data_IF_336354656218
#
_entry.id   IF_336354656218
#
_cell.length_a   1.000
_cell.length_b   1.000
_cell.length_c   1.000
_cell.angle_alpha   90.00
_cell.angle_beta   90.00
_cell.angle_gamma   90.00
#
_symmetry.space_group_name_H-M   'P 1'
#
loop_
_entity.id
_entity.type
_entity.pdbx_description
1 polymer ?
#
# COMPACT_ATOMS: atom_id res chain seq x y z
N UNK A 1 -0.06 -7.15 -14.64
CA UNK A 1 -0.29 -6.25 -14.03
C UNK A 1 1.35 -6.06 -13.14
N UNK A 2 2.45 -5.80 -13.59
CA UNK A 2 3.74 -4.77 -13.08
C UNK A 2 3.50 -4.16 -11.75
N UNK A 3 3.50 -4.94 -10.16
CA UNK A 3 3.72 -4.00 -9.42
C UNK A 3 4.61 -3.20 -9.32
N UNK A 4 4.99 -2.08 -9.75
CA UNK A 4 6.17 -1.69 -8.84
C UNK A 4 6.31 -1.09 -7.81
N UNK A 5 5.54 -0.42 -7.12
CA UNK A 5 5.25 0.18 -6.29
C UNK A 5 4.17 -0.43 -4.92
N UNK A 6 4.24 -0.33 -3.57
CA UNK A 6 3.54 -1.09 -2.72
C UNK A 6 3.57 0.35 -1.53
N UNK A 7 2.59 1.19 -1.67
CA UNK A 7 2.32 1.82 -0.33
C UNK A 7 1.84 1.49 0.97
N UNK A 8 2.49 1.68 2.01
CA UNK A 8 1.55 1.43 3.66
C UNK A 8 2.25 2.50 4.43
N UNK A 9 1.51 2.13 5.61
CA UNK A 9 1.50 2.59 6.55
C UNK A 9 2.66 2.50 7.53
N UNK A 10 3.56 2.92 8.63
CA UNK A 10 4.13 2.38 9.92
C UNK A 10 4.55 1.16 10.38
N UNK A 11 2.57 1.05 10.55
CA UNK A 11 2.66 -0.89 10.43
C UNK A 11 2.78 -1.55 9.70
N UNK A 12 2.97 -1.39 7.99
CA UNK A 12 2.80 -2.23 7.39
C UNK A 12 4.44 -2.86 6.76
N UNK A 13 5.43 -2.05 8.00
CA UNK A 13 6.34 -2.69 7.18
C UNK A 13 7.45 -3.14 8.20
N UNK A 14 8.03 -4.49 7.68
CA UNK A 14 8.78 -5.34 8.48
C UNK A 14 10.03 -5.00 7.43
N UNK A 15 11.39 -5.88 8.43
CA UNK A 15 12.71 -5.80 7.14
C UNK A 15 11.76 -7.33 6.58
N UNK A 16 11.77 -8.54 7.01
CA UNK A 16 10.78 -9.53 6.01
C UNK A 16 10.00 -9.06 5.00
N UNK A 17 9.52 -7.77 5.16
CA UNK A 17 8.69 -7.36 3.75
C UNK A 17 9.27 -6.49 2.78
N UNK A 18 10.40 -5.87 3.57
CA UNK A 18 11.46 -4.99 2.62
C UNK A 18 12.33 -6.26 2.00
N UNK A 19 12.41 -7.54 2.60
CA UNK A 19 13.23 -8.73 1.73
C UNK A 19 12.40 -9.23 0.52
N UNK A 20 11.05 -9.18 1.38
CA UNK A 20 10.99 -9.97 0.11
C UNK A 20 9.90 -9.11 -1.29
N UNK A 21 9.80 -7.58 -1.25
CA UNK A 21 9.36 -6.71 -1.65
C UNK A 21 10.84 -6.59 -3.29
N UNK A 22 11.92 -6.38 -2.69
CA UNK A 22 13.06 -6.39 -3.21
C UNK A 22 12.96 -8.10 -4.16
N UNK A 23 13.21 -9.05 -3.20
CA UNK A 23 13.59 -10.35 -4.35
C UNK A 23 11.71 -10.46 -5.29
N UNK A 24 10.80 -9.88 -5.24
CA UNK A 24 9.68 -9.79 -5.97
C UNK A 24 9.96 -8.97 -7.05
N UNK A 25 11.01 -8.02 -7.05
CA UNK A 25 11.09 -6.88 -7.90
C UNK A 25 10.15 -5.19 -7.70
N UNK A 26 9.59 -5.58 -6.21
CA UNK A 26 9.06 -3.91 -6.29
C UNK A 26 9.06 -3.44 -5.18
N UNK A 27 9.28 -1.56 -4.97
CA UNK A 27 9.56 -0.86 -4.59
C UNK A 27 7.89 -1.12 -3.03
N UNK A 28 8.65 -1.44 -1.54
CA UNK A 28 7.83 -1.23 -0.60
C UNK A 28 8.16 0.01 -0.14
N UNK A 29 6.99 1.12 0.09
CA UNK A 29 7.01 2.30 -0.02
C UNK A 29 6.31 3.10 1.63
N UNK A 30 6.62 2.53 2.73
CA UNK A 30 6.15 3.00 3.92
C UNK A 30 6.05 4.36 4.68
N UNK A 31 4.77 4.94 4.91
CA UNK A 31 4.97 6.30 5.70
C UNK A 31 5.24 6.21 6.95
N UNK A 32 6.45 6.65 7.52
CA UNK A 32 6.77 7.07 8.73
C UNK A 32 6.86 7.84 9.36
N UNK A 33 5.61 7.53 10.58
CA UNK A 33 5.15 8.59 11.30
C UNK A 33 6.39 8.95 12.39
N UNK A 34 7.67 8.08 13.29
CA UNK A 34 8.57 7.74 13.63
C UNK A 34 9.72 7.97 13.36
N UNK A 35 10.14 8.83 12.27
CA UNK A 35 11.82 8.41 11.57
C UNK A 35 12.71 9.04 11.76
N UNK A 36 12.06 9.88 12.73
CA UNK A 36 13.17 10.16 13.85
C UNK A 36 14.07 9.15 15.03
N UNK A 37 13.02 7.74 15.08
CA UNK A 37 13.65 6.81 15.76
C UNK A 37 13.88 5.54 15.27
N UNK A 38 14.01 5.68 13.23
CA UNK A 38 14.54 4.74 12.87
C UNK A 38 16.18 5.06 12.99
N UNK A 39 16.61 3.46 13.03
CA UNK A 39 18.15 3.24 12.93
C UNK A 39 18.46 2.84 11.39
N UNK A 40 19.89 2.99 10.62
CA UNK A 40 20.57 2.49 9.75
C UNK A 40 21.29 1.78 10.08
N UNK A 41 21.53 0.39 9.43
CA UNK A 41 21.86 -0.71 9.71
C UNK A 41 23.36 -0.18 8.73
N UNK A 42 24.59 -0.76 9.40
CA UNK A 42 25.67 -0.59 8.87
C UNK A 42 26.60 -1.55 7.64
N UNK A 43 27.28 -1.62 6.97
CA UNK A 43 27.51 -2.51 5.74
C UNK A 43 28.67 -3.56 6.33
N UNK A 44 29.99 -2.73 7.31
CA UNK A 44 30.50 -3.72 7.86
C UNK A 44 31.49 -3.85 7.64
N UNK A 45 31.99 -2.91 6.38
CA UNK A 45 33.28 -2.01 5.81
C UNK A 45 33.70 -1.22 6.72
N UNK A 46 32.86 -0.38 7.75
CA UNK A 46 33.27 0.83 8.11
C UNK A 46 33.39 0.60 9.33
N UNK A 47 34.43 1.54 9.94
CA UNK A 47 35.41 1.75 10.80
C UNK A 47 34.36 2.85 12.01
N UNK A 48 34.45 2.33 13.57
CA UNK A 48 33.68 3.09 13.94
C UNK A 48 34.17 4.80 14.29
N UNK A 49 33.22 6.01 13.49
CA UNK A 49 33.98 6.88 13.37
C UNK A 49 34.34 7.58 12.05
N UNK A 50 34.03 6.34 11.04
CA UNK A 50 33.83 6.93 9.45
C UNK A 50 33.06 8.04 9.22
N UNK A 51 31.72 7.88 9.80
CA UNK A 51 30.32 8.60 10.15
C UNK A 51 30.20 9.76 11.29
N UNK A 52 30.84 10.77 11.87
CA UNK A 52 30.48 10.98 13.34
C UNK A 52 30.18 11.53 13.65
N UNK A 53 28.83 12.21 12.17
CA UNK A 53 27.53 12.73 12.01
C UNK A 53 26.47 11.72 12.35
N UNK A 54 26.34 10.77 11.93
CA UNK A 54 25.60 9.22 11.87
C UNK A 54 25.56 8.55 12.77
N UNK A 55 26.58 8.30 13.66
CA UNK A 55 26.82 7.36 14.63
C UNK A 55 25.29 7.38 15.67
N UNK A 56 24.60 8.59 15.81
CA UNK A 56 23.62 8.52 16.71
C UNK A 56 22.57 7.64 16.07
N UNK A 57 22.30 7.88 14.88
CA UNK A 57 21.72 7.09 14.13
C UNK A 57 21.95 4.86 13.27
N UNK A 58 23.34 5.18 13.31
CA UNK A 58 24.08 3.86 12.95
C UNK A 58 23.67 2.71 14.06
N UNK A 59 23.32 1.44 13.62
CA UNK A 59 23.45 0.52 14.48
C UNK A 59 23.74 -0.91 14.02
N UNK A 60 23.66 -2.32 14.17
CA UNK A 60 24.57 -2.89 14.14
C UNK A 60 24.55 -3.62 12.40
N UNK A 61 25.86 -4.40 12.52
CA UNK A 61 26.13 -4.50 10.95
C UNK A 61 25.13 -5.97 10.68
N UNK A 62 24.47 -5.56 8.68
CA UNK A 62 23.87 -6.74 8.04
C UNK A 62 25.15 -7.94 8.27
N UNK A 63 24.38 -9.09 8.71
CA UNK A 63 25.55 -10.58 8.37
C UNK A 63 25.09 -10.82 6.88
N UNK A 64 26.17 -10.70 5.99
CA UNK A 64 25.86 -10.78 4.74
C UNK A 64 26.40 -12.31 4.66
N UNK A 65 27.06 -13.11 5.24
CA UNK A 65 27.18 -14.32 4.91
C UNK A 65 26.03 -15.06 5.00
N UNK A 66 25.07 -14.67 6.54
CA UNK A 66 23.99 -15.65 6.67
C UNK A 66 22.67 -15.08 5.02
N UNK A 67 22.90 -13.56 4.41
CA UNK A 67 22.38 -13.50 3.55
C UNK A 67 22.62 -14.93 2.23
N UNK A 68 23.82 -14.40 1.87
CA UNK A 68 24.64 -15.75 1.17
C UNK A 68 23.99 -17.52 0.81
N UNK A 69 24.63 -17.49 2.14
CA UNK A 69 23.78 -18.84 2.66
C UNK A 69 22.79 -19.30 2.55
N UNK A 70 21.42 -18.50 2.67
CA UNK A 70 20.09 -18.98 2.47
C UNK A 70 19.61 -18.56 1.38
N UNK A 71 20.72 -17.99 0.13
CA UNK A 71 19.79 -17.16 -1.13
C UNK A 71 19.26 -18.40 -2.03
N UNK A 72 19.50 -19.35 -2.04
CA UNK A 72 18.43 -20.55 -2.72
C UNK A 72 16.93 -20.79 -2.10
N UNK A 73 17.56 -20.52 -0.82
CA UNK A 73 16.19 -20.54 0.15
C UNK A 73 14.93 -19.69 -0.08
N UNK A 74 15.49 -18.40 -0.28
CA UNK A 74 14.95 -17.11 -0.09
C UNK A 74 14.30 -16.73 -1.46
N UNK A 75 15.05 -17.01 -2.70
CA UNK A 75 14.44 -17.33 -4.28
C UNK A 75 13.37 -17.92 -4.15
N UNK A 76 13.59 -19.64 -3.82
CA UNK A 76 12.50 -20.27 -3.69
C UNK A 76 11.54 -19.86 -2.93
N UNK A 77 11.45 -19.49 -2.00
CA UNK A 77 9.81 -18.45 -1.29
C UNK A 77 9.68 -18.03 -1.92
N UNK A 78 9.85 -16.68 -2.35
CA UNK A 78 10.16 -15.57 -3.35
C UNK A 78 9.46 -15.90 -4.63
N UNK A 79 9.93 -17.23 -5.66
CA UNK A 79 9.37 -17.79 -6.39
C UNK A 79 7.94 -18.57 -6.15
N UNK A 80 7.96 -19.51 -4.96
CA UNK A 80 6.64 -19.70 -4.29
C UNK A 80 5.59 -19.11 -4.44
N UNK A 81 5.75 -17.31 -4.04
CA UNK A 81 4.93 -16.53 -3.49
C UNK A 81 4.46 -15.82 -5.08
N UNK A 82 5.26 -15.74 -5.44
CA UNK A 82 5.02 -15.53 -7.24
C UNK A 82 4.22 -16.22 -8.02
N UNK A 83 4.62 -17.68 -7.94
CA UNK A 83 3.33 -18.08 -8.45
C UNK A 83 1.88 -19.09 -7.83
N UNK A 84 2.00 -18.54 -6.81
CA UNK A 84 0.72 -18.69 -6.36
C UNK A 84 0.91 -20.47 -5.85
N UNK A 85 2.14 -20.93 -5.91
CA UNK A 85 2.12 -22.34 -5.03
C UNK A 85 2.06 -22.63 -3.81
N UNK A 86 2.06 -21.64 -3.03
CA UNK A 86 2.51 -21.21 -1.72
C UNK A 86 1.54 -20.07 -1.35
N UNK A 87 0.97 -20.02 0.45
CA UNK A 87 0.36 -18.70 0.55
C UNK A 87 0.91 -17.88 1.68
N UNK A 88 1.26 -16.91 1.57
CA UNK A 88 2.10 -16.27 2.43
C UNK A 88 1.90 -16.49 3.74
N UNK A 89 1.00 -16.91 4.43
CA UNK A 89 0.40 -17.51 5.55
C UNK A 89 1.30 -18.91 6.05
N UNK A 90 1.16 -19.42 5.13
CA UNK A 90 1.86 -21.07 5.07
C UNK A 90 3.35 -20.86 5.20
N UNK A 91 3.68 -20.10 4.31
CA UNK A 91 5.05 -19.69 4.65
C UNK A 91 5.89 -18.74 6.07
N UNK A 92 5.10 -18.08 6.04
CA UNK A 92 4.78 -17.19 7.49
C UNK A 92 5.11 -17.96 9.09
N UNK A 93 4.13 -19.19 8.93
CA UNK A 93 3.84 -19.80 9.85
C UNK A 93 4.97 -20.98 9.84
N UNK A 94 5.48 -21.08 8.45
CA UNK A 94 6.49 -22.31 8.80
C UNK A 94 7.73 -22.05 9.37
N UNK A 95 7.67 -20.52 9.14
CA UNK A 95 9.17 -19.66 9.59
C UNK A 95 8.83 -19.50 11.93
N UNK A 96 7.83 -19.76 11.87
CA UNK A 96 7.61 -19.37 13.39
C UNK A 96 6.92 -21.16 14.54
N UNK A 97 7.25 -21.97 13.80
CA UNK A 97 6.39 -23.22 14.03
C UNK A 97 7.06 -23.76 15.22
N UNK A 98 8.50 -23.70 15.64
CA UNK A 98 9.18 -23.94 16.71
C UNK A 98 9.90 -23.63 17.26
N UNK A 99 9.39 -22.12 17.55
CA UNK A 99 10.66 -21.27 18.41
C UNK A 99 12.20 -20.95 18.20
N UNK A 100 12.21 -22.14 17.69
CA UNK A 100 13.73 -21.38 16.44
C UNK A 100 13.55 -20.75 15.19
N UNK A 101 13.74 -19.98 16.04
CA UNK A 101 13.69 -18.96 14.27
C UNK A 101 14.58 -19.45 12.64
N UNK A 102 13.60 -19.66 12.21
CA UNK A 102 14.16 -20.58 10.74
C UNK A 102 15.40 -19.62 10.08
N UNK A 103 16.57 -20.39 9.65
CA UNK A 103 17.85 -20.36 8.99
C UNK A 103 17.15 -19.15 8.12
N UNK A 104 16.38 -19.40 7.34
CA UNK A 104 15.59 -18.41 5.89
C UNK A 104 14.42 -17.24 6.50
N UNK A 105 14.37 -17.39 7.69
CA UNK A 105 13.54 -15.73 7.91
C UNK A 105 14.78 -14.84 8.59
N UNK A 106 15.86 -15.46 9.32
CA UNK A 106 16.73 -14.79 9.47
C UNK A 106 17.86 -14.14 8.58
N UNK A 107 17.65 -14.69 7.38
CA UNK A 107 18.69 -14.28 6.37
C UNK A 107 17.62 -13.37 5.65
N UNK A 108 16.74 -13.20 5.72
CA UNK A 108 15.41 -12.24 4.64
C UNK A 108 15.07 -11.20 5.91
N UNK A 109 15.42 -11.33 7.42
CA UNK A 109 15.75 -10.39 8.36
C UNK A 109 16.60 -9.45 8.06
N UNK A 110 18.18 -9.89 6.85
CA UNK A 110 19.61 -9.23 7.23
C UNK A 110 19.08 -8.59 6.18
N UNK A 111 18.60 -9.47 4.77
CA UNK A 111 18.40 -8.54 3.34
C UNK A 111 17.56 -7.69 3.84
N UNK A 112 16.26 -7.42 4.50
CA UNK A 112 15.89 -6.59 5.00
C UNK A 112 16.20 -5.06 5.54
N UNK A 113 16.73 -5.88 6.36
CA UNK A 113 17.98 -4.90 7.36
C UNK A 113 18.55 -3.89 5.79
N UNK A 114 19.19 -5.03 5.49
CA UNK A 114 20.38 -3.68 3.83
C UNK A 114 19.26 -2.77 3.23
N UNK A 115 17.85 -3.41 2.61
CA UNK A 115 16.70 -2.75 1.93
C UNK A 115 15.92 -1.53 2.72
N UNK A 116 15.80 -2.30 3.92
CA UNK A 116 15.41 -1.04 4.67
C UNK A 116 16.26 0.27 4.91
N UNK A 117 17.13 0.20 5.31
CA UNK A 117 18.44 1.40 5.11
C UNK A 117 18.79 2.00 4.23
N UNK A 118 18.85 1.50 2.45
CA UNK A 118 18.71 2.11 1.46
C UNK A 118 17.47 3.05 1.57
N UNK A 119 16.31 2.61 1.46
CA UNK A 119 14.73 2.88 1.55
C UNK A 119 15.13 4.66 2.51
N UNK A 120 15.37 4.24 3.45
CA UNK A 120 15.73 5.13 4.91
C UNK A 120 16.55 6.59 4.35
N UNK A 121 17.64 6.07 3.54
CA UNK A 121 18.54 6.75 3.51
C UNK A 121 17.94 8.03 1.99
N UNK A 122 16.81 7.17 1.28
CA UNK A 122 16.24 7.74 -0.06
C UNK A 122 14.78 8.64 0.63
N UNK A 123 14.30 8.38 1.69
CA UNK A 123 13.07 8.65 2.05
C UNK A 123 13.94 9.87 3.29
N UNK A 124 15.04 9.88 3.15
CA UNK A 124 15.59 11.56 4.21
C UNK A 124 16.02 12.38 3.41
N UNK A 125 16.78 11.51 1.93
CA UNK A 125 17.13 12.66 0.68
C UNK A 125 16.37 13.23 -0.07
N UNK A 126 14.91 12.55 -0.53
CA UNK A 126 13.87 12.91 -1.09
C UNK A 126 13.00 13.50 -0.79
N UNK A 127 12.39 14.79 -0.95
CA UNK A 127 11.14 15.06 -0.64
C UNK A 127 10.38 14.94 -1.66
N UNK A 128 10.82 14.79 -3.02
CA UNK A 128 9.44 14.35 -3.73
C UNK A 128 9.10 12.71 -3.41
N UNK A 129 9.92 11.92 -3.14
CA UNK A 129 9.76 10.53 -2.39
C UNK A 129 8.56 10.73 -1.64
N UNK A 130 8.84 11.52 -0.98
CA UNK A 130 8.10 11.91 0.74
C UNK A 130 6.48 12.11 0.04
N UNK A 131 6.71 12.98 -0.53
CA UNK A 131 5.46 13.73 -1.58
C UNK A 131 4.29 12.38 -2.15
N UNK A 132 5.31 11.28 -2.65
CA UNK A 132 4.83 10.25 -3.36
C UNK A 132 3.86 9.65 -2.73
N UNK A 133 5.33 9.12 -1.49
CA UNK A 133 4.26 8.23 -0.48
C UNK A 133 3.02 8.57 0.12
N UNK A 134 3.07 9.91 0.14
CA UNK A 134 2.12 10.74 1.25
C UNK A 134 0.52 10.34 0.09
N UNK A 135 1.23 10.73 -1.47
CA UNK A 135 0.20 10.79 -2.14
C UNK A 135 -0.39 9.79 -2.44
N UNK A 136 -0.03 8.53 -2.42
CA UNK A 136 -0.36 6.92 -2.03
C UNK A 136 -1.36 6.43 -1.65
N UNK A 137 -0.78 6.93 -0.37
CA UNK A 137 -1.53 6.54 0.97
C UNK A 137 -2.83 7.48 1.02
N UNK A 138 -2.85 8.57 0.90
CA UNK A 138 -4.29 9.36 0.78
C UNK A 138 -5.26 8.65 -0.59
N UNK A 139 -4.42 8.07 -1.46
CA UNK A 139 -5.98 7.56 -2.57
C UNK A 139 -6.20 6.15 -1.63
N UNK A 140 -5.44 5.72 -0.76
CA UNK A 140 -5.84 4.44 0.04
C UNK A 140 -6.75 4.68 1.38
N UNK A 141 -6.48 6.38 1.94
CA UNK A 141 -7.70 6.53 2.90
C UNK A 141 -8.81 7.14 2.16
N UNK A 142 -8.81 7.74 1.13
CA UNK A 142 -10.02 8.15 0.37
C UNK A 142 -11.20 6.94 -0.19
N UNK A 143 -10.20 6.17 -0.22
CA UNK A 143 -10.80 4.99 -1.04
C UNK A 143 -11.66 4.08 0.69
N UNK A 144 -11.10 4.17 1.66
CA UNK A 144 -11.07 3.59 2.83
C UNK A 144 -12.55 4.63 3.69
N UNK A 145 -12.41 5.89 3.24
CA UNK A 145 -13.47 6.81 3.60
C UNK A 145 -15.05 6.74 2.60
N UNK A 146 -14.67 6.33 1.54
CA UNK A 146 -15.37 6.44 0.53
C UNK A 146 -16.49 5.04 1.02
N UNK A 147 -15.85 3.85 1.44
CA UNK A 147 -16.73 2.57 1.43
C UNK A 147 -17.16 2.53 2.93
N UNK A 148 -16.53 3.12 3.91
CA UNK A 148 -17.12 3.68 5.38
C UNK A 148 -18.40 4.19 4.92
N UNK A 149 -18.55 5.10 3.67
CA UNK A 149 -19.96 6.19 3.81
C UNK A 149 -20.78 5.31 3.12
N UNK A 150 -20.15 4.40 1.60
CA UNK A 150 -21.14 3.70 1.63
C UNK A 150 -21.90 2.30 2.10
N UNK A 151 -20.72 1.40 3.18
CA UNK A 151 -20.93 0.75 4.12
C UNK A 151 -21.81 1.24 5.52
N UNK A 152 -22.15 2.05 5.67
CA UNK A 152 -23.12 2.59 6.85
C UNK A 152 -23.82 2.20 7.50
N UNK A 153 -24.50 0.67 7.30
CA UNK A 153 -25.20 0.09 8.00
C UNK A 153 -24.53 -0.57 9.20
N UNK A 154 -25.74 -0.99 10.34
CA UNK A 154 -24.78 -1.51 11.60
C UNK A 154 -23.14 -0.87 11.66
N UNK A 155 -22.66 0.44 11.78
CA UNK A 155 -21.87 1.11 11.74
C UNK A 155 -20.74 0.66 10.92
N UNK A 156 -20.91 -0.12 9.79
CA UNK A 156 -20.07 -0.64 8.50
C UNK A 156 -18.86 -1.65 9.23
N UNK A 157 -19.64 -2.67 10.10
CA UNK A 157 -19.35 -4.09 10.63
C UNK A 157 -20.33 -5.00 9.97
N UNK A 158 -19.22 -6.03 9.45
CA UNK A 158 -20.03 -7.09 9.01
C UNK A 158 -20.02 -7.83 10.22
N UNK A 159 -21.64 -8.05 10.41
CA UNK A 159 -21.97 -8.15 11.74
C UNK A 159 -22.65 -9.73 11.74
N UNK A 160 -21.92 -10.64 11.33
CA UNK A 160 -21.95 -11.98 11.14
C UNK A 160 -20.97 -12.65 10.66
N UNK A 161 -20.91 -14.18 11.13
CA UNK A 161 -19.89 -14.65 11.72
C UNK A 161 -19.82 -15.88 10.65
N UNK A 162 -20.97 -15.86 9.50
CA UNK A 162 -21.13 -16.91 8.82
C UNK A 162 -19.98 -16.46 7.57
N UNK A 163 -18.96 -17.07 6.73
CA UNK A 163 -18.30 -16.73 5.65
C UNK A 163 -18.99 -16.52 4.80
N UNK A 164 -19.88 -17.04 3.81
CA UNK A 164 -20.98 -16.88 2.88
C UNK A 164 -21.19 -15.33 2.88
N UNK A 165 -21.93 -14.95 4.21
CA UNK A 165 -22.67 -13.34 4.22
C UNK A 165 -21.47 -12.47 4.60
N UNK A 166 -20.15 -13.03 4.93
CA UNK A 166 -19.44 -11.96 4.47
C UNK A 166 -18.90 -11.41 3.78
N UNK A 167 -18.47 -12.52 2.60
CA UNK A 167 -17.85 -12.74 1.25
C UNK A 167 -18.91 -11.72 0.20
N UNK A 168 -20.42 -12.06 0.56
CA UNK A 168 -21.42 -11.88 -0.15
C UNK A 168 -21.25 -9.93 0.10
N UNK A 169 -20.93 -9.74 1.31
CA UNK A 169 -21.52 -8.23 1.93
C UNK A 169 -20.08 -7.26 1.25
N UNK A 170 -18.48 -8.15 1.16
CA UNK A 170 -18.20 -7.37 0.65
C UNK A 170 -17.93 -7.26 -0.90
N UNK A 171 -18.33 -8.70 -1.20
CA UNK A 171 -18.48 -8.29 -2.83
C UNK A 171 -19.59 -6.94 -3.31
N UNK A 172 -20.49 -6.66 -2.52
CA UNK A 172 -21.67 -6.16 -2.39
C UNK A 172 -20.98 -4.68 -2.60
N UNK A 173 -20.50 -4.36 -1.26
CA UNK A 173 -19.79 -3.20 -1.26
C UNK A 173 -18.87 -2.70 -2.49
N UNK A 174 -18.03 -3.58 -2.93
CA UNK A 174 -16.99 -3.24 -3.47
C UNK A 174 -17.67 -3.28 -5.23
N UNK A 175 -18.69 -3.56 -5.43
CA UNK A 175 -19.77 -3.19 -7.05
C UNK A 175 -20.35 -1.95 -6.50
N UNK A 176 -20.97 -1.05 -5.72
CA UNK A 176 -21.21 0.05 -5.36
C UNK A 176 -20.15 0.97 -5.50
N UNK A 177 -18.92 0.69 -5.09
CA UNK A 177 -17.73 1.35 -4.72
C UNK A 177 -17.47 1.54 -6.48
N UNK A 178 -17.28 0.34 -7.28
CA UNK A 178 -16.99 0.59 -8.66
C UNK A 178 -17.96 1.54 -9.25
N UNK A 179 -19.33 1.26 -9.14
CA UNK A 179 -20.13 2.09 -9.47
C UNK A 179 -19.98 3.57 -9.08
N UNK A 180 -19.58 4.30 -7.91
CA UNK A 180 -19.67 5.48 -7.53
C UNK A 180 -18.43 5.96 -8.16
N UNK A 181 -17.31 5.29 -8.33
CA UNK A 181 -15.96 5.66 -8.74
C UNK A 181 -16.53 5.72 -10.03
N UNK A 182 -17.39 4.98 -11.02
CA UNK A 182 -17.34 5.07 -12.49
C UNK A 182 -18.43 6.30 -12.91
N UNK A 183 -19.37 6.65 -11.54
CA UNK A 183 -20.28 7.80 -12.09
C UNK A 183 -20.09 9.16 -11.89
N UNK A 184 -18.93 9.34 -10.47
CA UNK A 184 -17.83 10.22 -10.26
C UNK A 184 -16.89 10.52 -11.34
N UNK A 185 -16.32 9.46 -12.48
CA UNK A 185 -16.23 9.92 -13.37
C UNK A 185 -16.44 10.54 -14.15
N UNK A 186 -17.53 10.17 -14.89
CA UNK A 186 -18.43 10.68 -15.59
C UNK A 186 -18.44 12.41 -15.48
N UNK A 187 -18.98 12.44 -14.22
CA UNK A 187 -19.55 13.85 -13.87
C UNK A 187 -18.59 14.74 -14.15
N UNK A 188 -16.97 13.89 -13.52
CA UNK A 188 -16.07 14.95 -13.13
C UNK A 188 -15.65 15.15 -15.31
N UNK A 189 -15.55 14.61 -15.92
CA UNK A 189 -15.41 14.52 -17.21
C UNK A 189 -16.12 15.29 -18.03
N UNK A 190 -17.73 15.62 -17.66
CA UNK A 190 -18.75 16.31 -18.14
C UNK A 190 -18.03 17.78 -17.87
N UNK A 191 -17.88 18.40 -16.62
CA UNK A 191 -17.76 19.41 -15.85
C UNK A 191 -16.20 19.72 -16.39
N UNK A 192 -15.57 19.02 -16.48
CA UNK A 192 -13.78 19.55 -17.41
C UNK A 192 -14.38 19.31 -18.94
N UNK A 193 -15.08 18.77 -19.60
CA UNK A 193 -15.28 19.24 -21.14
C UNK A 193 -16.12 20.70 -21.31
N UNK A 194 -16.61 21.29 -20.87
CA UNK A 194 -16.53 22.66 -20.70
C UNK A 194 -15.42 23.42 -20.40
N UNK A 195 -15.12 24.45 -21.69
CA UNK A 195 -13.99 24.82 -21.62
C UNK A 195 -13.49 26.16 -20.46
N UNK A 196 -14.62 26.46 -19.82
CA UNK A 196 -14.67 27.71 -18.32
C UNK A 196 -13.89 27.29 -17.38
N UNK A 197 -14.02 25.69 -17.27
CA UNK A 197 -13.08 24.99 -16.40
C UNK A 197 -12.18 24.58 -16.91
N UNK A 198 -12.23 23.31 -17.68
CA UNK A 198 -10.95 23.20 -18.38
C UNK A 198 -9.76 24.23 -18.03
N UNK A 199 -9.82 25.63 -18.75
CA UNK A 199 -9.04 26.50 -18.80
C UNK A 199 -8.42 27.37 -17.25
N UNK A 200 -9.77 26.97 -16.01
CA UNK A 200 -9.36 27.36 -14.77
C UNK A 200 -7.84 25.98 -14.08
N UNK A 201 -8.08 24.84 -14.54
CA UNK A 201 -7.64 23.68 -14.12
C UNK A 201 -6.01 24.32 -13.85
N UNK A 202 -5.25 24.23 -12.78
CA UNK A 202 -3.89 24.12 -12.86
C UNK A 202 -3.11 22.93 -12.81
N UNK A 203 -1.88 22.32 -12.98
CA UNK A 203 -1.51 21.66 -12.91
C UNK A 203 -1.69 20.68 -11.38
N UNK A 204 -1.57 21.08 -10.45
CA UNK A 204 -2.04 20.95 -8.74
C UNK A 204 -3.11 20.86 -8.44
N UNK A 205 -4.39 20.97 -9.38
CA UNK A 205 -5.69 20.68 -9.48
C UNK A 205 -5.88 19.21 -10.32
N UNK A 206 -4.90 19.30 -11.27
CA UNK A 206 -5.20 17.94 -12.19
C UNK A 206 -4.67 16.66 -11.33
N UNK A 207 -3.58 17.07 -10.40
CA UNK A 207 -2.89 16.05 -9.47
C UNK A 207 -3.71 15.46 -8.55
N UNK A 208 -4.67 16.73 -7.91
CA UNK A 208 -5.81 16.56 -6.55
C UNK A 208 -6.93 15.81 -7.18
N UNK A 209 -7.28 15.60 -8.71
CA UNK A 209 -8.59 15.27 -8.91
C UNK A 209 -8.46 14.18 -8.34
N UNK A 210 -9.54 13.69 -7.90
CA UNK A 210 -10.07 12.06 -7.33
C UNK A 210 -11.45 12.10 -7.81
N UNK A 211 -11.43 10.70 -8.08
CA UNK A 211 -13.74 10.08 -8.42
C UNK A 211 -13.89 9.52 -7.28
N UNK A 212 -13.28 9.38 -6.01
CA UNK A 212 -13.26 9.00 -4.71
C UNK A 212 -14.21 10.08 -3.52
N UNK A 213 -14.58 11.17 -4.40
CA UNK A 213 -15.49 11.86 -3.67
C UNK A 213 -17.08 11.36 -3.43
N UNK A 214 -17.48 11.66 -2.27
CA UNK A 214 -18.85 11.40 -1.92
C UNK A 214 -19.40 12.05 -1.21
N UNK A 215 -19.20 13.23 -0.87
CA UNK A 215 -20.25 14.56 -0.33
C UNK A 215 -21.37 14.83 -1.04
N UNK A 216 -21.78 14.70 -2.79
CA UNK A 216 -22.65 15.02 -3.44
C UNK A 216 -23.72 13.74 -2.99
N UNK A 217 -23.17 12.13 -2.53
CA UNK A 217 -23.72 11.11 -2.57
C UNK A 217 -25.19 11.18 -1.24
N UNK A 218 -25.75 11.20 -0.93
CA UNK A 218 -27.05 10.99 -0.08
C UNK A 218 -27.28 9.00 0.11
N UNK A 219 -27.13 8.61 1.03
CA UNK A 219 -27.23 6.89 0.89
C UNK A 219 -28.28 6.93 1.59
N UNK A 220 -29.25 7.84 2.25
CA UNK A 220 -30.19 7.79 3.07
C UNK A 220 -31.42 8.34 2.03
N UNK A 221 -32.32 7.29 2.31
CA UNK A 221 -33.62 7.81 2.04
C UNK A 221 -34.41 6.31 1.43
N UNK A 222 -35.57 6.87 0.80
CA UNK A 222 -35.98 5.90 -0.17
C UNK A 222 -35.67 5.82 -1.77
N UNK A 223 -34.98 4.85 -2.53
CA UNK A 223 -34.92 5.27 -3.94
C UNK A 223 -35.56 4.32 -4.66
N UNK A 224 -36.44 5.08 -5.47
CA UNK A 224 -37.67 4.43 -6.77
C UNK A 224 -36.36 4.73 -7.66
N UNK A 225 -36.40 3.09 -7.93
CA UNK A 225 -35.25 2.85 -9.14
C UNK A 225 -36.63 2.76 -10.83
N UNK A 226 -36.39 3.85 -11.54
CA UNK A 226 -36.82 3.29 -12.54
C UNK A 226 -35.66 3.11 -13.65
N UNK A 227 -35.96 2.04 -14.08
CA UNK A 227 -34.70 0.92 -15.25
C UNK A 227 -34.63 1.33 -16.31
N UNK A 228 -35.88 2.74 -16.43
CA UNK A 228 -35.87 3.09 -18.44
C UNK A 228 -35.05 4.44 -18.18
N UNK A 229 -35.26 5.11 -17.44
CA UNK A 229 -34.61 6.49 -16.97
C UNK A 229 -33.02 6.05 -16.65
N UNK A 230 -32.39 6.97 -17.40
CA UNK A 230 -30.81 7.10 -17.79
C UNK A 230 -30.40 8.49 -16.73
N UNK A 231 -29.39 8.30 -16.28
CA UNK A 231 -28.69 9.82 -15.51
C UNK A 231 -28.70 10.30 -16.75
N UNK A 232 -28.75 11.96 -16.59
CA UNK A 232 -28.40 13.06 -17.65
C UNK A 232 -26.93 13.64 -17.92
N UNK A 233 -26.40 12.12 -17.81
CA UNK A 233 -24.41 12.36 -18.13
C UNK A 233 -24.10 12.16 -18.81
N UNK A 234 -23.23 13.48 -19.84
CA UNK A 234 -23.35 12.93 -21.31
C UNK A 234 -22.27 11.92 -21.28
N UNK A 235 -21.60 10.99 -22.12
CA UNK A 235 -20.74 10.03 -22.26
C UNK A 235 -20.26 10.76 -23.29
N UNK A 236 -19.60 11.44 -22.64
CA UNK A 236 -18.44 12.23 -23.40
C UNK A 236 -17.18 11.14 -24.00
N UNK A 237 -17.61 10.92 -25.69
CA UNK A 237 -16.73 10.12 -26.31
C UNK A 237 -15.59 10.95 -26.50
#
# INVERSE_FOLDING_TARGET
MDIERQYVDSHGQSEVAFAFSYLLGFDLLPRLKAIASQKLYRTGDEKNGDYSNLDPVLTRTINWELIIQQYDEMIKYATALKQGTAEPEAILRRFTRNNVQHPTYKALAELGKAIKTIFLCRYIGSEDLRIEINEGLNVVENWNSANAFIFYGKGGEVATNRLEEQELSVLALHLLQICLVYVNTLMIQQVLHEPVWLSRMKAEDFRALTPLIYAHVNPYGIFELDMETRLPIDVVA
#
